data_IF_133093791108
#
_entry.id   IF_133093791108
#
_cell.length_a   1.000
_cell.length_b   1.000
_cell.length_c   1.000
_cell.angle_alpha   90.00
_cell.angle_beta   90.00
_cell.angle_gamma   90.00
#
_symmetry.space_group_name_H-M   'P 1'
#
loop_
_entity.id
_entity.type
_entity.pdbx_description
1 polymer ?
#
# COMPACT_ATOMS: atom_id res chain seq x y z
N UNK A 1 41.23 34.05 -83.85
CA UNK A 1 39.63 33.42 -83.22
C UNK A 1 39.85 33.02 -82.05
N UNK A 2 39.48 33.53 -81.07
CA UNK A 2 39.43 33.95 -79.44
C UNK A 2 38.08 33.71 -79.11
N UNK A 3 37.59 32.73 -78.25
CA UNK A 3 36.64 32.53 -77.22
C UNK A 3 37.17 32.75 -75.99
N UNK A 4 36.47 33.68 -75.36
CA UNK A 4 36.46 33.67 -73.89
C UNK A 4 35.67 32.96 -73.20
N UNK A 5 35.73 32.37 -71.84
CA UNK A 5 35.51 31.76 -70.88
C UNK A 5 34.49 32.07 -69.80
N UNK A 6 33.80 32.61 -69.94
CA UNK A 6 33.60 33.20 -68.48
C UNK A 6 32.97 32.44 -66.84
N UNK A 7 33.84 32.41 -65.61
CA UNK A 7 34.05 31.48 -65.09
C UNK A 7 33.13 32.23 -63.50
N UNK A 8 32.12 31.93 -63.64
CA UNK A 8 31.20 32.40 -62.42
C UNK A 8 31.47 31.98 -61.12
N UNK A 9 31.86 32.53 -60.17
CA UNK A 9 32.05 32.11 -58.87
C UNK A 9 31.11 31.93 -58.22
N UNK A 10 30.85 31.03 -57.82
CA UNK A 10 29.38 30.26 -56.46
C UNK A 10 29.65 30.57 -55.15
N UNK A 11 29.28 31.58 -54.88
CA UNK A 11 28.88 31.71 -53.12
C UNK A 11 28.41 30.29 -52.44
N UNK A 12 28.89 29.30 -52.02
CA UNK A 12 28.12 28.74 -50.35
C UNK A 12 28.30 29.66 -49.72
N UNK A 13 26.94 29.97 -49.36
CA UNK A 13 26.46 30.01 -48.05
C UNK A 13 26.14 29.12 -47.05
N UNK A 14 27.06 29.00 -46.43
CA UNK A 14 26.97 27.89 -45.09
C UNK A 14 26.07 28.22 -43.88
N UNK A 15 24.93 27.57 -43.78
CA UNK A 15 23.82 27.61 -42.93
C UNK A 15 24.16 26.85 -41.67
N UNK A 16 24.41 27.28 -40.85
CA UNK A 16 24.58 27.18 -39.53
C UNK A 16 23.58 26.95 -38.59
N UNK A 17 23.23 25.34 -38.67
CA UNK A 17 21.98 25.01 -38.02
C UNK A 17 22.36 25.10 -36.31
N UNK A 18 21.86 25.70 -35.42
CA UNK A 18 21.83 25.79 -34.20
C UNK A 18 20.84 24.64 -33.16
N UNK A 19 21.74 23.62 -33.10
CA UNK A 19 21.35 22.52 -32.76
C UNK A 19 20.73 22.92 -31.55
N UNK A 20 19.50 23.13 -30.66
CA UNK A 20 19.18 23.61 -29.33
C UNK A 20 18.83 22.20 -28.86
N UNK A 21 20.04 21.94 -28.02
CA UNK A 21 19.67 20.17 -26.78
C UNK A 21 18.46 21.35 -25.50
N UNK A 22 17.83 20.84 -25.68
CA UNK A 22 16.86 21.12 -24.39
C UNK A 22 17.22 19.87 -23.86
N UNK A 23 17.57 19.87 -22.46
CA UNK A 23 17.75 19.19 -21.57
C UNK A 23 16.83 19.96 -20.75
N UNK A 24 16.06 18.23 -20.78
CA UNK A 24 14.28 18.01 -20.01
C UNK A 24 15.13 17.81 -18.93
N UNK A 25 14.77 18.46 -17.54
CA UNK A 25 14.97 17.97 -16.52
C UNK A 25 14.24 17.34 -15.96
N UNK A 26 14.20 15.91 -15.75
CA UNK A 26 13.24 14.72 -15.19
C UNK A 26 13.13 14.77 -13.92
N UNK A 27 12.42 16.06 -13.38
CA UNK A 27 12.10 15.98 -11.84
C UNK A 27 11.64 14.80 -11.25
N UNK A 28 13.27 13.92 -10.57
CA UNK A 28 12.84 13.02 -9.66
C UNK A 28 11.67 13.22 -8.36
N UNK A 29 10.53 13.03 -8.20
CA UNK A 29 9.80 13.19 -7.47
C UNK A 29 10.20 13.64 -5.71
N UNK A 30 10.05 14.21 -5.16
CA UNK A 30 10.83 14.89 -3.79
C UNK A 30 9.76 13.80 -2.77
N UNK A 31 9.17 13.04 -3.26
CA UNK A 31 7.88 12.14 -2.26
C UNK A 31 8.70 11.98 -0.85
N UNK A 32 10.15 11.84 -1.11
CA UNK A 32 11.08 11.05 0.25
C UNK A 32 11.52 12.44 1.19
N UNK A 33 11.12 13.72 0.62
CA UNK A 33 11.60 14.70 1.49
C UNK A 33 10.29 15.51 2.39
N UNK A 34 8.91 15.16 1.77
CA UNK A 34 8.09 15.72 2.74
C UNK A 34 8.35 15.53 4.12
N UNK A 35 7.76 16.50 5.24
CA UNK A 35 7.62 16.28 6.40
C UNK A 35 6.66 15.27 6.40
N UNK A 36 6.84 14.44 7.68
CA UNK A 36 5.92 13.95 7.99
C UNK A 36 4.41 14.39 8.73
N UNK A 37 3.45 13.60 8.26
CA UNK A 37 1.71 14.65 8.51
C UNK A 37 1.65 14.35 10.52
N UNK A 38 1.07 15.05 10.81
CA UNK A 38 0.07 15.15 12.25
C UNK A 38 -0.68 13.84 12.25
N UNK A 39 0.18 12.98 12.50
CA UNK A 39 -1.04 11.82 12.80
C UNK A 39 -1.78 11.85 13.74
N UNK A 40 -1.45 12.19 14.79
CA UNK A 40 -2.12 12.76 15.71
C UNK A 40 -3.77 13.83 15.78
N UNK A 41 -3.34 14.37 14.87
CA UNK A 41 -4.69 15.27 14.53
C UNK A 41 -5.33 14.74 13.61
N UNK A 42 -4.63 13.82 12.33
CA UNK A 42 -5.56 12.42 11.81
C UNK A 42 -6.48 12.07 12.38
N UNK A 43 -6.13 11.22 13.34
CA UNK A 43 -6.70 10.15 13.85
C UNK A 43 -7.41 10.96 15.26
N UNK A 44 -7.30 11.97 15.69
CA UNK A 44 -8.90 12.96 16.34
C UNK A 44 -9.44 13.63 15.24
N UNK A 45 -9.59 13.93 13.95
CA UNK A 45 -10.43 14.55 13.44
C UNK A 45 -11.85 14.34 13.89
N UNK A 46 -12.22 15.25 13.98
CA UNK A 46 -13.84 15.51 14.70
C UNK A 46 -14.72 14.89 13.64
N UNK A 47 -14.59 14.77 12.31
CA UNK A 47 -15.62 14.18 11.16
C UNK A 47 -15.07 12.52 11.08
N UNK A 48 -14.21 11.85 12.03
CA UNK A 48 -14.40 10.44 11.80
C UNK A 48 -15.46 9.94 12.70
N UNK A 49 -16.09 9.10 12.15
CA UNK A 49 -17.38 8.26 12.90
C UNK A 49 -16.86 7.86 14.76
N UNK A 50 -18.20 7.51 15.44
CA UNK A 50 -17.59 6.94 16.88
C UNK A 50 -17.57 5.71 16.93
N UNK A 51 -17.51 4.78 15.52
CA UNK A 51 -17.48 3.72 15.14
C UNK A 51 -15.92 3.19 14.73
N UNK A 52 -15.66 4.39 14.44
CA UNK A 52 -13.88 4.52 14.14
C UNK A 52 -13.31 4.24 15.25
N UNK A 53 -13.67 5.66 16.20
CA UNK A 53 -13.39 5.80 17.76
C UNK A 53 -12.83 4.45 18.45
N UNK A 54 -13.96 3.77 18.35
CA UNK A 54 -13.89 2.37 19.43
C UNK A 54 -13.25 1.32 18.35
N UNK A 55 -12.82 1.46 16.96
CA UNK A 55 -11.91 0.68 16.07
C UNK A 55 -10.58 1.29 16.45
N UNK A 56 -10.33 2.35 17.17
CA UNK A 56 -8.71 3.20 17.10
C UNK A 56 -8.38 2.51 18.43
N UNK A 57 -9.40 2.17 19.48
CA UNK A 57 -8.52 1.50 20.54
C UNK A 57 -7.99 0.00 20.44
N UNK A 58 -8.56 -0.80 18.87
CA UNK A 58 -8.23 -1.86 18.90
C UNK A 58 -6.26 -1.80 18.14
N UNK A 59 -6.99 -0.69 16.70
CA UNK A 59 -6.16 -1.16 16.07
C UNK A 59 -4.91 0.42 16.13
N UNK A 60 -4.95 1.24 17.42
CA UNK A 60 -3.79 1.93 17.41
C UNK A 60 -3.49 3.06 16.35
N UNK A 61 -3.93 3.07 15.69
CA UNK A 61 -4.17 3.88 14.49
C UNK A 61 -2.96 5.32 14.61
N UNK A 62 -2.71 5.71 15.94
CA UNK A 62 -1.79 6.63 16.27
C UNK A 62 -0.40 6.01 16.54
N UNK A 63 -0.09 4.80 16.59
CA UNK A 63 1.11 4.44 16.42
C UNK A 63 1.23 3.45 14.95
N UNK A 64 0.03 3.10 14.21
CA UNK A 64 0.47 2.19 13.27
C UNK A 64 0.81 2.99 11.76
N UNK A 65 0.43 4.27 11.98
CA UNK A 65 0.72 5.73 10.58
C UNK A 65 1.75 5.70 10.90
N UNK A 66 2.52 6.38 12.19
CA UNK A 66 4.02 6.78 12.07
C UNK A 66 4.85 5.48 11.54
N UNK A 67 4.43 4.41 12.05
CA UNK A 67 4.81 2.91 11.78
C UNK A 67 4.62 2.70 10.28
N UNK A 68 4.25 2.79 9.38
CA UNK A 68 4.11 2.86 8.32
C UNK A 68 4.70 3.79 7.44
N UNK A 69 5.17 4.82 7.88
CA UNK A 69 5.67 5.89 7.61
C UNK A 69 5.21 6.52 6.13
N UNK A 70 3.82 6.61 6.12
CA UNK A 70 2.90 7.19 5.12
C UNK A 70 3.75 9.06 5.40
N UNK A 71 3.44 9.44 3.99
CA UNK A 71 3.62 10.58 3.87
C UNK A 71 2.79 11.42 3.25
N UNK A 72 2.50 12.98 2.60
CA UNK A 72 2.21 13.63 1.53
C UNK A 72 2.53 13.54 0.32
N UNK A 73 1.92 13.17 -0.72
CA UNK A 73 2.24 12.94 -1.53
C UNK A 73 2.25 11.32 -2.51
N UNK A 74 2.18 10.38 -1.46
CA UNK A 74 2.78 8.91 -1.62
C UNK A 74 1.46 8.46 -2.47
N UNK A 75 1.45 7.17 -2.95
CA UNK A 75 0.95 6.64 -3.58
C UNK A 75 0.84 5.08 -3.01
N UNK A 76 0.02 5.03 -2.19
CA UNK A 76 -0.68 3.51 -1.76
C UNK A 76 -1.66 2.85 -2.24
N UNK A 77 -1.24 1.13 -1.54
CA UNK A 77 -2.13 0.67 -1.92
C UNK A 77 -2.20 -0.32 -0.75
N UNK A 78 -4.05 0.07 -0.72
CA UNK A 78 -4.53 -0.54 1.05
C UNK A 78 -5.40 -2.07 0.24
N UNK A 79 -4.32 -3.07 0.50
CA UNK A 79 -5.11 -4.33 0.17
C UNK A 79 -6.26 -4.88 0.92
N UNK A 80 -7.45 -5.43 0.48
CA UNK A 80 -8.76 -5.59 1.36
C UNK A 80 -9.23 -4.62 2.28
N UNK A 81 -9.45 -3.83 1.75
CA UNK A 81 -9.99 -2.27 2.52
C UNK A 81 -11.05 -2.43 3.22
N UNK A 82 -12.32 -3.48 2.79
CA UNK A 82 -12.94 -3.73 3.56
C UNK A 82 -14.20 -2.42 3.21
N UNK A 83 -14.51 -1.97 4.64
CA UNK A 83 -15.38 -1.03 4.79
C UNK A 83 -14.48 0.48 4.81
N UNK A 84 -12.93 0.66 4.71
CA UNK A 84 -12.56 1.86 4.28
C UNK A 84 -11.68 1.97 5.85
N UNK A 85 -12.01 1.64 6.82
CA UNK A 85 -11.28 2.24 8.09
C UNK A 85 -9.97 2.65 7.58
N UNK A 86 -8.73 1.73 7.77
CA UNK A 86 -7.49 1.78 7.14
C UNK A 86 -7.12 3.22 6.05
N UNK A 87 -7.76 2.78 4.72
CA UNK A 87 -8.16 3.84 4.11
C UNK A 87 -8.32 5.17 3.84
N UNK A 88 -9.14 5.37 4.40
CA UNK A 88 -9.54 6.89 4.95
C UNK A 88 -8.31 7.54 6.06
N UNK A 89 -7.79 6.64 6.75
CA UNK A 89 -6.76 7.09 7.90
C UNK A 89 -5.45 7.48 6.84
N UNK A 90 -5.10 6.66 5.71
CA UNK A 90 -4.14 6.65 4.60
C UNK A 90 -4.09 7.88 3.97
N UNK A 91 -5.74 7.97 3.44
CA UNK A 91 -6.19 9.21 2.36
C UNK A 91 -5.84 10.49 3.06
N UNK A 92 -5.97 10.86 4.32
CA UNK A 92 -5.53 12.13 5.29
C UNK A 92 -4.62 12.26 5.34
N UNK A 93 -3.21 11.05 5.52
CA UNK A 93 -1.86 11.06 5.70
C UNK A 93 -1.20 11.53 4.09
N UNK A 94 -1.49 11.15 3.08
CA UNK A 94 -1.13 11.20 1.82
C UNK A 94 -1.89 12.33 1.39
N UNK A 95 -2.62 13.06 1.94
CA UNK A 95 -3.51 14.39 1.58
C UNK A 95 -3.85 14.32 -0.03
N UNK A 96 -3.94 15.60 -0.47
CA UNK A 96 -4.65 16.19 -1.92
C UNK A 96 -3.67 15.29 -3.33
N UNK A 97 -2.17 15.47 -2.74
CA UNK A 97 -1.52 15.34 -3.69
C UNK A 97 -1.13 13.52 -3.88
N UNK A 98 -1.43 13.00 -2.85
CA UNK A 98 -1.54 11.69 -2.59
C UNK A 98 -2.26 10.51 -3.32
N UNK A 99 -2.25 9.49 -3.76
CA UNK A 99 -3.80 8.54 -4.34
C UNK A 99 -3.36 7.37 -3.48
N UNK A 100 -4.45 7.14 -2.52
CA UNK A 100 -4.82 5.69 -1.98
C UNK A 100 -5.51 4.91 -3.15
N UNK A 101 -5.45 3.79 -3.36
CA UNK A 101 -5.53 2.15 -4.54
C UNK A 101 -6.16 1.37 -3.41
N UNK A 102 -7.53 1.24 -2.75
CA UNK A 102 -8.54 0.61 -2.02
C UNK A 102 -9.08 -0.18 -2.83
N UNK A 103 -7.83 -1.96 -2.32
CA UNK A 103 -8.72 -2.71 -3.35
C UNK A 103 -9.49 -3.86 -2.52
N UNK A 104 -10.08 -4.44 -3.44
CA UNK A 104 -11.10 -5.14 -2.45
C UNK A 104 -11.64 -6.72 -3.58
N UNK A 105 -12.15 -7.82 -3.23
CA UNK A 105 -12.13 -9.02 -4.55
C UNK A 105 -13.89 -8.30 -4.52
N UNK A 106 -14.53 -9.06 -5.56
CA UNK A 106 -15.66 -8.54 -5.79
C UNK A 106 -16.59 -9.63 -4.73
N UNK A 107 -15.79 -10.60 -4.66
CA UNK A 107 -16.20 -11.80 -3.70
C UNK A 107 -16.75 -11.04 -2.46
N UNK A 108 -15.58 -10.56 -1.50
CA UNK A 108 -15.46 -9.82 -0.34
C UNK A 108 -16.13 -8.42 -0.57
N UNK A 109 -16.97 -7.69 -1.49
CA UNK A 109 -17.17 -7.01 -1.30
C UNK A 109 -18.75 -7.58 -1.21
N UNK A 110 -19.27 -8.57 -2.06
CA UNK A 110 -20.75 -9.08 -2.05
C UNK A 110 -21.15 -9.20 -1.05
N UNK A 111 -20.01 -10.23 0.01
CA UNK A 111 -20.24 -11.34 1.20
C UNK A 111 -19.94 -10.27 2.06
N UNK A 112 -19.09 -9.13 2.45
CA UNK A 112 -18.95 -8.80 3.83
C UNK A 112 -18.79 -7.04 4.28
N UNK A 113 -18.40 -6.88 2.39
CA UNK A 113 -18.58 -5.12 2.70
C UNK A 113 -19.64 -4.33 2.06
N UNK A 114 -19.94 -4.63 0.85
CA UNK A 114 -21.50 -4.08 0.68
C UNK A 114 -21.68 -2.70 0.33
N UNK A 115 -22.54 -1.92 0.77
CA UNK A 115 -22.38 -0.59 0.40
C UNK A 115 -21.45 0.19 1.63
N UNK A 116 -20.49 -0.03 2.59
CA UNK A 116 -20.49 0.14 3.75
C UNK A 116 -19.35 1.06 2.80
N UNK A 117 -18.13 0.88 1.95
CA UNK A 117 -17.43 1.52 1.59
C UNK A 117 -17.87 2.46 0.77
N UNK A 118 -18.57 2.23 -0.39
CA UNK A 118 -19.68 3.54 -0.56
C UNK A 118 -20.10 4.64 -0.17
N UNK A 119 -20.56 3.70 0.76
CA UNK A 119 -20.97 5.01 2.11
C UNK A 119 -20.08 6.07 2.42
N UNK A 120 -18.89 5.36 3.00
CA UNK A 120 -17.31 6.40 3.24
C UNK A 120 -16.71 7.49 2.39
N UNK A 121 -17.04 6.34 1.26
CA UNK A 121 -16.26 6.81 0.08
C UNK A 121 -17.04 8.06 -0.59
N UNK A 122 -18.17 8.73 0.09
CA UNK A 122 -18.89 10.30 0.05
C UNK A 122 -18.29 11.08 0.96
N UNK A 123 -17.51 10.83 2.03
CA UNK A 123 -16.48 11.43 2.87
C UNK A 123 -15.93 12.96 2.03
N UNK A 124 -15.52 13.40 2.22
CA UNK A 124 -14.01 14.72 1.44
C UNK A 124 -12.83 14.21 1.89
N UNK A 125 -12.82 13.24 2.99
CA UNK A 125 -11.06 12.47 3.43
C UNK A 125 -11.09 11.47 2.52
N UNK A 126 -12.13 10.88 1.72
CA UNK A 126 -11.65 10.07 0.64
C UNK A 126 -11.66 10.93 -0.83
N UNK A 127 -11.63 11.96 -1.05
CA UNK A 127 -11.61 12.64 -2.79
C UNK A 127 -10.26 11.85 -3.49
N UNK A 128 -9.26 11.32 -2.72
CA UNK A 128 -7.77 11.07 -3.06
C UNK A 128 -7.78 9.81 -3.18
N UNK A 129 -9.26 8.83 -3.01
CA UNK A 129 -9.19 7.24 -3.05
C UNK A 129 -9.54 6.73 -4.31
N UNK A 130 -9.13 5.91 -4.36
CA UNK A 130 -9.53 4.49 -5.94
C UNK A 130 -10.00 3.45 -5.46
N UNK A 131 -11.38 3.30 -5.24
CA UNK A 131 -11.82 1.73 -5.14
C UNK A 131 -10.88 0.79 -6.48
N UNK A 132 -10.57 -0.46 -6.38
CA UNK A 132 -9.95 -1.27 -7.10
C UNK A 132 -10.52 -2.74 -6.85
N UNK A 133 -11.61 -2.99 -7.50
CA UNK A 133 -12.34 -4.19 -7.50
C UNK A 133 -11.69 -5.51 -8.25
N UNK A 134 -10.57 -6.10 -7.67
CA UNK A 134 -10.21 -7.34 -8.29
C UNK A 134 -9.62 -8.26 -7.51
N UNK A 135 -8.78 -8.99 -7.94
CA UNK A 135 -8.92 -10.70 -7.32
C UNK A 135 -7.48 -10.17 -6.62
N UNK A 136 -7.28 -11.45 -5.54
CA UNK A 136 -6.18 -10.43 -4.70
C UNK A 136 -4.62 -11.61 -5.44
N UNK A 137 -4.93 -12.49 -5.89
CA UNK A 137 -3.93 -12.70 -7.13
C UNK A 137 -3.37 -11.87 -8.49
N UNK A 138 -4.43 -11.22 -8.88
CA UNK A 138 -4.34 -10.13 -9.46
C UNK A 138 -4.91 -8.62 -9.39
N UNK A 139 -4.17 -8.51 -7.74
CA UNK A 139 -4.76 -7.12 -7.12
C UNK A 139 -4.43 -5.53 -7.64
N UNK A 140 -3.42 -5.43 -8.67
CA UNK A 140 -3.44 -3.88 -8.69
C UNK A 140 -3.29 -3.41 -10.34
N UNK A 141 -3.92 -2.74 -10.73
CA UNK A 141 -4.04 -2.43 -11.94
C UNK A 141 -2.84 -2.04 -13.05
N UNK A 142 -2.81 -2.52 -14.17
CA UNK A 142 -1.87 -2.51 -15.09
C UNK A 142 -1.25 -1.15 -14.87
N UNK A 143 -1.30 -0.04 -14.99
CA UNK A 143 -1.45 1.16 -15.05
C UNK A 143 -0.74 1.87 -13.84
N UNK A 144 -1.33 1.04 -12.64
CA UNK A 144 -0.57 1.71 -11.26
C UNK A 144 0.64 1.23 -10.99
N UNK A 145 1.63 1.73 -10.80
CA UNK A 145 3.25 1.18 -10.69
C UNK A 145 3.85 2.34 -9.93
N UNK A 146 5.17 1.49 -9.24
CA UNK A 146 6.15 2.41 -8.51
C UNK A 146 5.23 2.98 -7.16
N UNK A 147 4.25 2.16 -6.22
CA UNK A 147 3.82 2.60 -5.61
C UNK A 147 4.93 2.68 -4.01
N UNK A 148 4.70 3.92 -3.34
CA UNK A 148 5.47 3.74 -2.24
C UNK A 148 5.59 3.04 -1.01
N UNK A 149 4.06 2.35 -0.78
CA UNK A 149 3.81 1.72 0.35
C UNK A 149 2.42 0.68 0.09
N UNK A 150 2.49 -0.40 0.46
CA UNK A 150 1.38 -1.15 0.37
C UNK A 150 0.78 -1.41 1.89
N UNK A 151 0.12 -1.82 2.02
CA UNK A 151 -0.62 -1.78 3.49
C UNK A 151 -1.15 -3.45 3.32
N UNK A 152 -1.23 -4.30 4.05
CA UNK A 152 -2.37 -5.51 4.35
C UNK A 152 -2.93 -5.63 5.68
N UNK A 153 -3.73 -5.09 6.41
CA UNK A 153 -4.10 -5.22 7.66
C UNK A 153 -5.05 -6.37 8.03
N UNK A 154 -5.05 -7.04 8.74
CA UNK A 154 -5.76 -8.24 9.39
C UNK A 154 -6.68 -9.03 8.52
N UNK A 155 -5.86 -9.16 7.12
CA UNK A 155 -6.11 -10.04 6.34
C UNK A 155 -5.80 -10.83 5.44
N UNK A 156 -4.35 -11.11 5.77
CA UNK A 156 -3.54 -12.17 5.04
C UNK A 156 -3.72 -13.28 5.22
N UNK A 157 -4.24 -13.94 7.23
CA UNK A 157 -4.92 -15.63 6.59
C UNK A 157 -6.03 -15.35 6.24
N UNK A 158 -7.23 -14.47 6.12
CA UNK A 158 -8.02 -15.08 5.07
C UNK A 158 -7.80 -15.62 3.88
N UNK A 159 -7.01 -15.07 3.34
CA UNK A 159 -6.13 -15.36 1.81
C UNK A 159 -5.62 -16.92 1.66
N UNK A 160 -5.53 -17.37 3.00
CA UNK A 160 -4.64 -18.66 2.83
C UNK A 160 -5.83 -19.85 2.83
N UNK A 161 -7.23 -19.25 2.97
CA UNK A 161 -8.08 -20.55 3.07
C UNK A 161 -9.51 -20.30 1.50
N UNK A 162 -9.18 -19.36 1.02
CA UNK A 162 -9.11 -18.79 0.02
C UNK A 162 -8.88 -19.03 -1.15
N UNK A 163 -9.34 -19.85 -2.26
CA UNK A 163 -8.96 -20.06 -3.36
C UNK A 163 -7.91 -19.02 -4.45
N UNK A 164 -6.58 -18.36 -3.33
CA UNK A 164 -5.75 -17.49 -3.66
C UNK A 164 -4.23 -18.05 -4.23
N UNK A 165 -4.03 -17.90 -5.19
CA UNK A 165 -2.12 -18.03 -5.59
C UNK A 165 -1.42 -16.99 -4.56
N UNK A 166 -1.41 -16.83 -3.21
CA UNK A 166 -0.29 -16.16 -2.63
C UNK A 166 1.00 -16.09 -3.31
N UNK A 167 1.40 -16.85 -3.75
CA UNK A 167 2.98 -16.40 -4.44
C UNK A 167 3.11 -15.62 -5.44
N UNK A 168 2.16 -15.92 -6.19
CA UNK A 168 1.39 -14.57 -7.40
C UNK A 168 0.86 -13.58 -6.83
N UNK A 169 0.21 -13.21 -5.50
CA UNK A 169 -0.20 -12.07 -5.33
C UNK A 169 1.03 -11.47 -4.37
N UNK A 170 1.56 -12.30 -3.67
CA UNK A 170 3.02 -11.38 -3.18
C UNK A 170 4.02 -11.12 -4.19
N UNK A 171 4.30 -11.85 -4.94
CA UNK A 171 5.24 -11.46 -6.09
C UNK A 171 4.30 -9.96 -7.39
N UNK A 172 3.59 -10.27 -7.13
CA UNK A 172 2.84 -8.56 -7.73
C UNK A 172 2.84 -7.40 -6.95
N UNK A 173 2.82 -7.36 -5.52
CA UNK A 173 2.66 -6.42 -4.62
C UNK A 173 4.22 -5.98 -4.42
N UNK A 174 4.95 -6.67 -4.87
CA UNK A 174 6.49 -6.86 -4.81
C UNK A 174 7.05 -6.21 -6.19
N UNK A 175 6.41 -6.61 -7.12
CA UNK A 175 6.64 -5.83 -8.65
C UNK A 175 6.45 -4.23 -8.85
N UNK A 176 4.72 -4.36 -8.15
CA UNK A 176 4.24 -2.72 -7.85
C UNK A 176 5.04 -1.92 -7.42
N UNK A 177 5.49 -1.98 -6.05
CA UNK A 177 6.47 -1.09 -5.59
C UNK A 177 7.55 -0.44 -6.10
N UNK A 178 7.91 1.03 -6.19
CA UNK A 178 9.01 1.09 -6.51
C UNK A 178 9.95 0.26 -5.60
N UNK A 179 11.70 0.29 -6.02
CA UNK A 179 12.38 0.03 -5.32
C UNK A 179 13.00 0.87 -3.57
N UNK A 180 13.10 0.65 -2.94
CA UNK A 180 13.09 1.05 -1.75
C UNK A 180 11.51 1.41 -0.93
N UNK A 181 10.57 1.32 -1.56
CA UNK A 181 9.20 1.08 -1.32
C UNK A 181 8.39 0.26 -0.01
N UNK A 182 7.65 0.60 0.69
CA UNK A 182 7.56 -0.52 1.57
C UNK A 182 6.06 -1.14 1.69
N UNK A 183 6.41 -2.45 1.94
CA UNK A 183 5.14 -3.53 2.39
C UNK A 183 4.62 -3.36 4.19
N UNK A 184 3.57 -3.33 4.79
CA UNK A 184 3.55 -3.29 6.20
C UNK A 184 2.21 -3.75 6.04
N UNK A 185 2.56 -5.55 6.72
CA UNK A 185 1.40 -6.24 6.89
C UNK A 185 1.10 -6.31 8.87
N UNK A 186 0.04 -6.31 9.21
CA UNK A 186 -0.45 -6.89 10.42
C UNK A 186 -1.20 -8.10 10.55
N UNK A 187 -1.23 -8.90 11.46
CA UNK A 187 -2.18 -9.85 11.21
C UNK A 187 -2.37 -10.60 12.81
N UNK A 188 -3.61 -11.03 13.16
CA UNK A 188 -3.57 -12.04 14.00
C UNK A 188 -2.73 -13.15 14.47
N UNK A 189 -1.98 -13.45 15.68
CA UNK A 189 -0.75 -14.54 15.83
C UNK A 189 -1.89 -15.45 15.84
N UNK A 190 -1.67 -16.73 14.81
CA UNK A 190 -1.61 -18.45 15.83
C UNK A 190 -0.76 -18.55 16.64
N UNK A 191 -0.86 -19.98 16.83
CA UNK A 191 0.14 -20.89 18.22
C UNK A 191 1.34 -21.08 16.79
N UNK A 192 2.56 -20.89 17.42
CA UNK A 192 3.59 -22.01 17.13
C UNK A 192 3.32 -23.29 16.85
N UNK A 193 3.46 -23.81 15.26
CA UNK A 193 2.86 -25.00 14.83
C UNK A 193 1.78 -25.01 14.28
N UNK A 194 0.93 -24.03 14.58
CA UNK A 194 -0.82 -23.96 13.60
C UNK A 194 -0.77 -23.95 12.43
N UNK A 195 0.66 -22.83 11.54
CA UNK A 195 0.62 -22.82 10.36
C UNK A 195 -0.93 -21.90 9.90
N UNK A 196 -1.48 -22.55 9.09
CA UNK A 196 -2.67 -21.80 8.60
C UNK A 196 -3.64 -22.65 8.88
N UNK A 197 -3.19 -23.61 9.48
CA UNK A 197 -4.65 -24.61 9.56
C UNK A 197 -5.92 -24.42 10.43
N UNK A 198 -5.55 -23.24 11.44
CA UNK A 198 -6.90 -22.48 12.26
C UNK A 198 -7.02 -21.02 11.56
N UNK A 199 -6.59 -20.79 10.22
CA UNK A 199 -6.94 -19.31 9.37
C UNK A 199 -8.55 -19.11 9.16
N UNK A 200 -9.56 -20.43 8.82
CA UNK A 200 -10.32 -20.20 8.61
C UNK A 200 -11.55 -20.02 9.58
N UNK A 201 -10.93 -20.82 11.42
CA UNK A 201 -11.63 -21.01 12.20
C UNK A 201 -11.49 -20.06 13.31
N UNK A 202 -10.37 -19.77 13.75
CA UNK A 202 -9.70 -18.44 14.46
C UNK A 202 -9.58 -17.18 13.86
N UNK A 203 -9.61 -17.47 12.10
CA UNK A 203 -8.85 -16.26 11.94
C UNK A 203 -7.74 -15.52 11.94
N UNK A 204 -6.48 -16.44 12.44
CA UNK A 204 -5.06 -16.00 12.96
C UNK A 204 -4.26 -17.57 11.94
N UNK A 205 -3.40 -16.49 11.32
CA UNK A 205 -1.88 -17.06 11.29
C UNK A 205 -0.98 -17.28 12.05
N UNK A 206 0.28 -17.83 11.48
CA UNK A 206 1.75 -18.24 12.40
C UNK A 206 2.25 -17.03 11.59
N UNK A 207 2.98 -16.62 12.38
CA UNK A 207 3.77 -15.57 12.10
C UNK A 207 4.99 -16.11 11.19
N UNK A 208 5.75 -17.34 11.31
CA UNK A 208 6.60 -17.79 10.40
C UNK A 208 6.02 -17.98 9.06
N UNK A 209 5.04 -18.12 8.60
CA UNK A 209 4.42 -18.73 7.90
C UNK A 209 4.37 -17.55 7.00
N UNK A 210 3.80 -16.51 7.30
CA UNK A 210 3.57 -14.96 6.70
C UNK A 210 5.15 -14.61 6.28
N UNK A 211 5.93 -14.62 7.12
CA UNK A 211 7.31 -13.96 7.55
C UNK A 211 8.09 -14.86 6.12
N UNK A 212 7.60 -16.36 5.67
CA UNK A 212 8.32 -16.83 4.61
C UNK A 212 7.90 -16.42 3.07
N UNK A 213 6.40 -16.31 3.62
CA UNK A 213 6.20 -16.51 2.00
C UNK A 213 6.20 -14.91 1.30
N UNK A 214 6.24 -13.64 2.65
CA UNK A 214 6.78 -12.58 2.12
C UNK A 214 8.58 -12.58 1.77
N UNK A 215 9.03 -13.05 2.61
CA UNK A 215 10.55 -12.89 2.17
C UNK A 215 10.95 -13.77 0.99
N UNK A 216 10.09 -14.35 0.53
CA UNK A 216 9.90 -15.82 -0.73
C UNK A 216 9.84 -14.86 -2.05
N UNK A 217 8.74 -13.99 -1.90
CA UNK A 217 9.30 -12.79 -2.63
C UNK A 217 9.74 -12.12 -3.62
N UNK A 218 11.15 -12.07 -2.41
CA UNK A 218 12.08 -10.92 -2.62
C UNK A 218 11.92 -10.01 -1.53
N UNK A 219 10.72 -10.06 -0.49
CA UNK A 219 10.73 -8.22 0.27
C UNK A 219 11.96 -8.60 1.63
N UNK A 220 12.80 -8.01 2.10
CA UNK A 220 13.08 -8.25 3.25
C UNK A 220 12.22 -7.55 4.35
N UNK A 221 12.45 -8.30 5.33
CA UNK A 221 12.19 -7.76 7.29
C UNK A 221 13.14 -6.71 7.68
N UNK A 222 12.20 -5.22 7.74
CA UNK A 222 13.14 -4.08 8.13
C UNK A 222 12.67 -3.78 9.34
N UNK A 223 11.75 -4.05 10.45
CA UNK A 223 11.06 -2.99 10.98
C UNK A 223 10.52 -4.35 11.93
N UNK A 224 9.77 -4.12 13.22
CA UNK A 224 8.71 -4.86 13.58
C UNK A 224 7.97 -3.87 15.13
N UNK A 225 6.73 -4.14 14.78
CA UNK A 225 6.30 -3.07 15.78
C UNK A 225 5.50 -4.12 16.70
N UNK A 226 5.53 -3.50 18.58
CA UNK A 226 5.15 -3.92 19.16
C UNK A 226 3.77 -4.03 19.98
N UNK A 227 3.37 -2.76 19.17
CA UNK A 227 2.42 -2.10 20.00
C UNK A 227 1.02 -2.87 19.75
N UNK A 228 0.96 -3.84 19.23
CA UNK A 228 -0.40 -4.85 19.35
C UNK A 228 -0.27 -6.22 20.02
N UNK A 229 1.03 -6.23 20.33
CA UNK A 229 1.58 -7.34 21.04
C UNK A 229 0.63 -7.63 22.14
N UNK A 230 0.09 -8.85 22.32
CA UNK A 230 -1.31 -9.20 24.15
C UNK A 230 -0.34 -10.52 24.03
N UNK A 231 0.59 -10.95 24.76
CA UNK A 231 1.17 -12.35 25.36
C UNK A 231 0.66 -13.00 26.08
N UNK A 232 -0.46 -12.37 26.97
CA UNK A 232 -1.67 -12.75 27.75
C UNK A 232 -2.81 -13.41 27.01
N UNK A 233 -2.89 -13.21 25.32
CA UNK A 233 -3.85 -14.10 24.58
C UNK A 233 -3.17 -15.46 24.77
N UNK A 234 -4.60 -16.52 24.64
CA UNK A 234 -3.76 -17.64 24.40
C UNK A 234 -3.73 -18.47 23.19
N UNK A 235 -4.26 -17.26 22.55
CA UNK A 235 -4.21 -17.86 20.90
C UNK A 235 -5.39 -18.96 20.49
N UNK A 236 -6.43 -19.21 21.02
CA UNK A 236 -7.09 -20.58 20.98
C UNK A 236 -8.46 -20.31 20.88
N UNK A 237 -8.95 -18.71 20.50
CA UNK A 237 -10.01 -18.41 20.22
C UNK A 237 -10.14 -17.54 18.90
N UNK A 238 -11.35 -17.58 18.26
CA UNK A 238 -11.39 -17.05 17.44
C UNK A 238 -11.27 -15.05 17.79
N UNK A 239 -11.34 -14.64 16.89
CA UNK A 239 -10.48 -12.93 17.41
C UNK A 239 -12.03 -12.23 17.39
N UNK A 240 -13.12 -13.08 17.02
CA UNK A 240 -14.69 -11.92 17.14
C UNK A 240 -14.86 -12.25 18.44
N UNK A 241 -15.12 -11.16 19.22
CA UNK A 241 -15.41 -10.73 20.84
C UNK A 241 -14.55 -11.81 21.64
N UNK A 242 -13.33 -11.48 21.26
CA UNK A 242 -12.32 -12.29 22.61
C UNK A 242 -12.78 -11.90 23.94
N UNK A 243 -11.87 -12.57 25.21
CA UNK A 243 -11.82 -12.34 26.28
C UNK A 243 -10.94 -11.23 26.88
N UNK A 244 -9.68 -11.32 26.43
CA UNK A 244 -8.36 -10.25 26.41
C UNK A 244 -7.95 -10.18 25.05
N UNK A 245 -7.22 -9.27 24.71
CA UNK A 245 -6.93 -8.62 23.63
C UNK A 245 -6.17 -9.58 23.06
N UNK A 246 -6.62 -9.09 21.46
CA UNK A 246 -5.92 -10.20 20.63
C UNK A 246 -4.55 -9.77 20.02
N UNK A 247 -3.40 -10.84 20.75
CA UNK A 247 -2.09 -10.83 19.83
C UNK A 247 -2.18 -10.37 18.37
N UNK A 248 -1.38 -9.15 17.99
CA UNK A 248 -1.23 -9.19 16.82
C UNK A 248 0.03 -8.56 16.35
N UNK A 249 0.65 -9.31 14.93
CA UNK A 249 1.70 -9.01 15.06
C UNK A 249 1.82 -7.42 13.58
N UNK A 250 2.84 -6.86 13.56
CA UNK A 250 3.16 -6.17 12.83
C UNK A 250 4.31 -5.84 12.04
N UNK A 251 4.17 -6.17 11.10
CA UNK A 251 5.67 -6.24 10.32
C UNK A 251 5.67 -5.50 9.02
N UNK A 252 6.86 -4.69 9.07
CA UNK A 252 7.48 -3.68 8.04
C UNK A 252 8.86 -3.95 6.90
N UNK A 253 8.12 -4.88 5.37
CA UNK A 253 9.10 -4.78 5.14
C UNK A 253 9.67 -4.39 3.53
N UNK A 254 10.77 -4.11 3.28
CA UNK A 254 11.21 -2.81 2.39
C UNK A 254 11.43 -4.23 0.95
N UNK A 255 10.87 -3.56 -0.31
CA UNK A 255 11.70 -3.76 -1.52
C UNK A 255 13.40 -3.47 -1.26
N UNK A 256 13.97 -4.19 -1.83
CA UNK A 256 15.39 -3.63 -2.19
C UNK A 256 15.48 -2.95 -2.94
N UNK A 257 16.62 -1.73 -2.87
CA UNK A 257 16.98 -0.75 -4.59
C UNK A 257 17.58 -1.31 -5.15
#
# INVERSE_FOLDING_TARGET
MARFSNRRRRQIAGIFASLSIFAGAIGSATAQNSPAPDYQAIVASPDRTDADRQTDKRREPGKMLPFTGVKAGMKVLDMEAGAGYSTELLARAVGPTGTVYAQDSAAVIERFVKDKFDIRAQSPAMKNVVHVIRDFDDPIPPDVKALDLITFFFAYHDVTYMQVDRAEMNRKMFEALKPGGFLIIADHSARPGDGITVARTLHRIEESVLRAEIEAAGFKLVDEGNFLRHPEDPRDAAVFRPQVPVDEFVLKYQKPL
#
